data_IF_553386175903
#
_entry.id   IF_553386175903
#
_cell.length_a   1.000
_cell.length_b   1.000
_cell.length_c   1.000
_cell.angle_alpha   90.00
_cell.angle_beta   90.00
_cell.angle_gamma   90.00
#
_symmetry.space_group_name_H-M   'P 1'
#
loop_
_entity.id
_entity.type
_entity.pdbx_description
1 polymer ?
#
# COMPACT_ATOMS: atom_id res chain seq x y z
N UNK A 1 0.59 20.47 6.84
CA UNK A 1 1.05 19.18 6.25
C UNK A 1 2.07 19.05 7.05
N UNK A 2 2.01 17.85 7.82
CA UNK A 2 3.40 17.81 9.00
C UNK A 2 3.79 16.69 8.89
N UNK A 3 3.81 16.07 7.79
CA UNK A 3 4.05 14.78 7.24
C UNK A 3 4.86 14.57 5.75
N UNK A 4 5.77 14.27 5.40
CA UNK A 4 5.84 14.27 3.64
C UNK A 4 5.78 12.21 3.74
N UNK A 5 5.52 11.99 2.83
CA UNK A 5 5.09 10.68 2.10
C UNK A 5 5.43 10.34 0.70
N UNK A 6 6.74 9.37 0.53
CA UNK A 6 7.58 9.44 -0.82
C UNK A 6 7.20 7.69 -1.44
N UNK A 7 6.40 7.24 -2.04
CA UNK A 7 6.10 5.85 -2.49
C UNK A 7 5.80 5.73 -3.62
N UNK A 8 5.89 4.21 -4.02
CA UNK A 8 5.78 3.66 -5.44
C UNK A 8 4.87 2.48 -5.63
N UNK A 9 3.57 2.82 -5.92
CA UNK A 9 2.61 1.28 -6.07
C UNK A 9 3.28 0.79 -7.44
N UNK A 10 2.73 -0.55 -7.09
CA UNK A 10 4.12 -1.71 -8.18
C UNK A 10 2.82 -2.90 -8.44
N UNK A 11 2.54 -3.18 -9.50
CA UNK A 11 1.38 -4.57 -9.64
C UNK A 11 1.82 -5.56 -10.69
N UNK A 12 2.33 -6.44 -10.34
CA UNK A 12 2.47 -7.53 -11.40
C UNK A 12 2.17 -8.96 -11.37
N UNK A 13 1.76 -10.00 -12.26
CA UNK A 13 1.51 -10.95 -12.19
C UNK A 13 2.39 -12.51 -11.88
N UNK A 14 2.20 -13.09 -11.10
CA UNK A 14 3.37 -14.12 -10.90
C UNK A 14 2.40 -15.63 -10.83
N UNK A 15 2.31 -16.73 -11.69
CA UNK A 15 1.73 -17.64 -11.95
C UNK A 15 0.19 -17.80 -12.20
N UNK A 16 -0.16 -17.91 -10.92
CA UNK A 16 -1.92 -17.93 -10.83
C UNK A 16 -1.99 -16.68 -9.74
N UNK A 17 -1.12 -15.78 -9.16
CA UNK A 17 -1.45 -14.65 -8.01
C UNK A 17 -1.15 -13.26 -9.09
N UNK A 18 -1.64 -12.33 -8.88
CA UNK A 18 -1.37 -11.01 -8.79
C UNK A 18 -0.93 -10.47 -7.78
N UNK A 19 0.35 -10.18 -7.36
CA UNK A 19 1.19 -9.65 -6.45
C UNK A 19 1.14 -7.74 -6.90
N UNK A 20 0.69 -7.16 -5.35
CA UNK A 20 0.62 -5.75 -5.26
C UNK A 20 1.60 -5.16 -4.36
N UNK A 21 2.56 -4.06 -4.96
CA UNK A 21 3.14 -3.60 -3.99
C UNK A 21 2.92 -1.52 -3.27
N UNK A 22 3.42 -1.50 -2.46
CA UNK A 22 3.28 -0.19 -2.40
C UNK A 22 4.53 0.16 -1.14
N UNK A 23 5.92 0.89 -1.90
CA UNK A 23 7.04 0.75 -0.99
C UNK A 23 7.16 2.32 -0.84
N UNK A 24 8.05 2.99 0.03
CA UNK A 24 8.50 4.37 0.12
C UNK A 24 8.83 4.34 1.36
N UNK A 25 8.31 5.46 2.26
CA UNK A 25 9.20 5.93 2.97
C UNK A 25 8.31 7.54 3.77
N UNK A 26 7.82 7.65 4.96
CA UNK A 26 7.46 8.47 5.33
C UNK A 26 8.25 9.40 6.43
N UNK A 27 8.77 10.85 6.26
CA UNK A 27 9.26 11.82 6.82
C UNK A 27 8.27 12.37 7.81
N UNK A 28 8.25 12.35 9.41
CA UNK A 28 7.09 12.77 9.94
C UNK A 28 8.01 13.23 11.40
N UNK A 29 7.13 14.22 12.32
CA UNK A 29 8.28 14.24 13.76
C UNK A 29 10.21 14.58 13.60
N UNK A 30 10.21 14.78 12.74
CA UNK A 30 12.05 14.82 12.44
C UNK A 30 12.19 13.81 12.06
N UNK A 31 11.86 12.26 12.24
CA UNK A 31 12.36 11.15 11.56
C UNK A 31 11.44 10.34 9.85
N UNK A 32 12.60 9.48 10.02
CA UNK A 32 12.31 8.97 8.70
C UNK A 32 11.79 7.41 8.92
N UNK A 33 10.71 7.03 8.40
CA UNK A 33 10.26 5.58 8.69
C UNK A 33 9.85 4.74 7.06
N UNK A 34 10.44 3.88 7.34
CA UNK A 34 10.61 3.36 5.76
C UNK A 34 9.30 2.25 5.63
N UNK A 35 8.71 1.86 4.42
CA UNK A 35 8.00 0.88 4.91
C UNK A 35 7.42 -0.01 3.06
N UNK A 36 7.94 -0.94 3.36
CA UNK A 36 6.91 -1.95 2.25
C UNK A 36 6.03 -3.04 2.30
N UNK A 37 4.89 -2.36 1.95
CA UNK A 37 3.65 -3.32 1.53
C UNK A 37 3.89 -4.27 0.62
N UNK A 38 2.96 -5.50 0.79
CA UNK A 38 3.38 -6.81 -0.18
C UNK A 38 1.72 -7.09 -0.23
N UNK A 39 1.02 -7.45 -1.61
CA UNK A 39 -0.56 -8.28 -1.00
C UNK A 39 -0.58 -9.23 -2.43
N UNK A 40 -0.81 -10.29 -1.93
CA UNK A 40 -1.60 -11.18 -2.86
C UNK A 40 -3.03 -11.44 -2.86
N UNK A 41 -3.15 -12.23 -4.29
CA UNK A 41 -4.52 -12.47 -4.23
C UNK A 41 -4.73 -13.36 -5.37
N UNK A 42 -5.45 -14.64 -5.61
CA UNK A 42 -5.52 -15.43 -6.89
C UNK A 42 -5.90 -14.54 -8.71
N UNK A 43 -5.33 -14.54 -8.62
CA UNK A 43 -5.77 -13.70 -10.48
C UNK A 43 -6.82 -14.11 -10.61
N UNK A 44 -7.80 -14.62 -10.59
CA UNK A 44 -9.02 -15.56 -10.93
C UNK A 44 -10.05 -14.53 -9.97
N UNK A 45 -9.56 -14.35 -9.05
CA UNK A 45 -10.29 -13.04 -8.28
C UNK A 45 -10.61 -11.78 -8.84
N UNK A 46 -9.58 -11.18 -9.36
CA UNK A 46 -9.61 -10.32 -10.34
C UNK A 46 -10.49 -9.97 -11.40
N UNK A 47 -10.28 -11.17 -11.98
CA UNK A 47 -11.60 -11.21 -13.46
C UNK A 47 -13.27 -10.00 -13.11
N UNK A 48 -12.95 -10.31 -11.54
CA UNK A 48 -14.68 -8.90 -11.38
C UNK A 48 -13.82 -7.87 -11.26
N UNK A 49 -13.82 -7.01 -12.00
CA UNK A 49 -13.28 -5.19 -12.38
C UNK A 49 -13.52 -4.74 -11.05
N UNK A 50 -13.87 -5.15 -9.67
CA UNK A 50 -14.80 -4.34 -8.78
C UNK A 50 -13.65 -4.87 -7.43
N UNK A 51 -13.30 -6.14 -7.77
CA UNK A 51 -12.15 -7.07 -7.05
C UNK A 51 -10.83 -6.29 -7.80
N UNK A 52 -10.65 -6.14 -8.56
CA UNK A 52 -9.61 -5.87 -9.12
C UNK A 52 -9.15 -3.92 -8.57
N UNK A 53 -10.23 -3.49 -8.59
CA UNK A 53 -10.03 -2.10 -7.73
C UNK A 53 -10.11 -1.98 -6.60
N UNK A 54 -10.29 -2.97 -5.74
CA UNK A 54 -10.10 -2.72 -4.18
C UNK A 54 -8.71 -3.50 -3.62
N UNK A 55 -8.35 -4.42 -5.01
CA UNK A 55 -7.26 -5.07 -5.06
C UNK A 55 -5.72 -3.92 -5.13
N UNK A 56 -6.03 -2.86 -6.41
CA UNK A 56 -5.36 -1.67 -6.40
C UNK A 56 -5.24 -1.06 -5.54
N UNK A 57 -6.32 -0.48 -4.81
CA UNK A 57 -6.21 0.05 -3.73
C UNK A 57 -5.84 0.05 -2.40
N UNK A 58 -6.33 -1.28 -1.84
CA UNK A 58 -6.19 -1.82 -0.78
C UNK A 58 -4.26 -1.88 -0.12
N UNK A 59 -3.75 -1.66 -1.35
CA UNK A 59 -1.81 -1.50 -1.21
C UNK A 59 -1.76 -0.61 -0.28
N UNK A 60 -2.25 0.79 -1.05
CA UNK A 60 -2.57 2.64 -0.03
C UNK A 60 -3.07 1.90 1.16
N UNK A 61 -4.19 1.96 1.04
CA UNK A 61 -5.19 1.91 2.62
C UNK A 61 -4.63 1.14 3.72
N UNK A 62 -4.07 -0.24 3.34
CA UNK A 62 -3.55 -0.68 4.42
C UNK A 62 -1.95 0.22 5.30
N UNK A 63 -1.50 0.67 4.16
CA UNK A 63 -0.55 1.66 4.83
C UNK A 63 -0.83 2.81 5.38
N UNK A 64 -1.74 3.04 5.11
CA UNK A 64 -2.55 4.52 4.98
C UNK A 64 -3.00 4.10 6.73
N UNK A 65 -4.07 3.35 6.71
CA UNK A 65 -3.92 2.78 7.62
C UNK A 65 -3.45 2.23 9.21
N UNK A 66 -2.36 1.65 9.08
CA UNK A 66 -1.35 1.53 9.21
C UNK A 66 -0.44 2.80 10.33
N UNK A 67 -0.21 3.93 9.03
CA UNK A 67 0.54 5.01 9.42
C UNK A 67 -0.30 5.93 10.54
N UNK A 68 -1.79 5.29 10.46
CA UNK A 68 -2.55 6.05 11.12
C UNK A 68 -2.58 5.65 12.48
N UNK A 69 -2.55 4.31 12.76
CA UNK A 69 -2.49 3.59 13.94
C UNK A 69 -1.69 3.69 14.65
N UNK A 70 -0.24 3.69 14.04
CA UNK A 70 0.63 4.66 14.33
C UNK A 70 0.97 5.79 14.83
N UNK A 71 -0.01 6.39 15.06
CA UNK A 71 0.14 7.95 15.00
C UNK A 71 1.14 8.71 13.98
N UNK A 72 1.28 8.43 13.18
CA UNK A 72 2.67 9.03 12.68
C UNK A 72 1.96 10.04 11.34
N UNK A 73 0.61 9.84 10.78
CA UNK A 73 0.20 11.21 10.01
C UNK A 73 -0.72 11.54 10.44
N UNK A 74 -1.13 11.49 11.34
CA UNK A 74 -2.39 12.01 12.27
C UNK A 74 -2.04 13.07 13.46
N UNK A 75 -2.73 14.12 13.47
CA UNK A 75 -2.31 15.27 14.54
C UNK A 75 -3.08 14.46 16.11
#
# INVERSE_FOLDING_TARGET
MNYIIRGKTGWGGHGDKDVGWYVGYIETKGQVYYFSNCVQTDSKTLNDVNRAILFDNSRIDIVYKILEELSLINE
#
